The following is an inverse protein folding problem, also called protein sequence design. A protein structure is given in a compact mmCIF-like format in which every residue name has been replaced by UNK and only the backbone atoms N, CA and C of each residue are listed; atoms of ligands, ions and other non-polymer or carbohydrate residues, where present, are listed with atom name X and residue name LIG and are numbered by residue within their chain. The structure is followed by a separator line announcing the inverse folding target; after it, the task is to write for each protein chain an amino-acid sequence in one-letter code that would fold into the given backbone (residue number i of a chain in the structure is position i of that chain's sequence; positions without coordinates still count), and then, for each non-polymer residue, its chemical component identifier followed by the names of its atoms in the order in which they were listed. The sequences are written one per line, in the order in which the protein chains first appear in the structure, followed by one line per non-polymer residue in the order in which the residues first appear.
data_IF_360226765073
#
_entry.id   IF_360226765073
#
_cell.length_a   1.000
_cell.length_b   1.000
_cell.length_c   1.000
_cell.angle_alpha   90.00
_cell.angle_beta   90.00
_cell.angle_gamma   90.00
#
_symmetry.space_group_name_H-M   'P 1'
#
loop_
_entity.id
_entity.type
_entity.pdbx_description
1 polymer ?
#
# COMPACT_ATOMS: atom_id res chain seq x y z
N UNK A 1 45.50 3.95 -0.29
CA UNK A 1 44.76 2.34 0.05
C UNK A 1 43.52 3.03 -0.75
N UNK A 2 42.94 2.21 -1.81
CA UNK A 2 41.23 2.57 -1.84
C UNK A 2 40.61 1.90 -1.65
N UNK A 3 39.89 2.67 -0.40
CA UNK A 3 38.32 2.01 0.27
C UNK A 3 37.81 1.09 -0.63
N UNK A 4 37.54 -0.15 0.24
CA UNK A 4 37.11 -1.56 -0.63
C UNK A 4 35.66 -1.20 -0.49
N UNK A 5 34.85 -1.00 -2.14
CA UNK A 5 33.58 -0.84 -1.85
C UNK A 5 32.80 -2.06 -1.51
N UNK A 6 31.87 -1.42 -0.27
CA UNK A 6 30.81 -2.27 0.34
C UNK A 6 29.51 -2.23 -0.72
N UNK A 7 29.62 -3.30 -1.81
CA UNK A 7 28.82 -3.89 -2.75
C UNK A 7 27.46 -3.86 -2.18
N UNK A 8 26.91 -4.77 -1.05
CA UNK A 8 25.69 -4.78 -0.51
C UNK A 8 25.18 -3.52 0.42
N UNK A 9 25.92 -2.29 0.35
CA UNK A 9 25.72 -1.19 1.14
C UNK A 9 25.10 -0.20 -0.18
N UNK A 10 26.12 -0.46 -0.71
CA UNK A 10 25.47 -0.03 -2.44
C UNK A 10 24.60 0.01 -3.03
N UNK A 11 24.52 -0.98 -3.24
CA UNK A 11 23.36 -2.03 -3.96
C UNK A 11 22.02 -1.60 -2.73
N UNK A 12 21.99 -1.85 -1.62
CA UNK A 12 21.20 -1.33 -0.68
C UNK A 12 20.54 0.21 -0.55
N UNK A 13 21.23 1.14 -1.22
CA UNK A 13 21.11 2.74 -1.05
C UNK A 13 20.58 2.40 -2.39
N UNK A 14 21.02 1.85 -3.17
CA UNK A 14 20.21 1.84 -4.68
C UNK A 14 18.52 1.82 -4.77
N UNK A 15 18.55 0.77 -3.81
CA UNK A 15 16.87 0.12 -4.20
C UNK A 15 16.41 1.34 -2.92
N UNK A 16 16.65 1.66 -1.83
CA UNK A 16 16.25 2.65 -1.21
C UNK A 16 15.84 4.27 -2.07
N UNK A 17 16.90 4.41 -3.15
CA UNK A 17 16.80 5.72 -3.36
C UNK A 17 15.32 5.31 -4.40
N UNK A 18 15.62 4.05 -5.16
CA UNK A 18 14.74 4.12 -6.42
C UNK A 18 13.19 3.93 -5.61
N UNK A 19 13.31 3.79 -4.31
CA UNK A 19 12.14 3.60 -3.28
C UNK A 19 11.61 4.70 -3.35
N UNK A 20 12.51 5.70 -2.29
CA UNK A 20 11.90 6.74 -2.57
C UNK A 20 11.67 8.13 -3.77
N UNK A 21 11.90 7.51 -5.03
CA UNK A 21 11.40 7.96 -6.28
C UNK A 21 10.19 7.14 -6.38
N UNK A 22 9.44 5.95 -6.08
CA UNK A 22 8.38 5.55 -6.45
C UNK A 22 8.82 4.23 -7.44
N UNK A 23 9.81 4.14 -7.26
CA UNK A 23 10.61 3.09 -8.51
C UNK A 23 10.36 1.37 -8.19
N UNK A 24 9.85 0.50 -8.83
CA UNK A 24 10.28 -1.13 -8.82
C UNK A 24 11.23 -1.71 -8.85
N UNK A 25 11.80 -2.31 -7.70
CA UNK A 25 13.32 -3.03 -7.73
C UNK A 25 13.37 -3.35 -9.27
N UNK A 26 13.13 -3.65 -10.02
CA UNK A 26 13.54 -3.58 -11.67
C UNK A 26 14.05 -2.14 -12.07
N UNK A 27 13.04 -1.08 -12.16
CA UNK A 27 13.21 -0.26 -12.53
C UNK A 27 14.56 1.08 -11.69
N UNK A 28 14.91 0.28 -10.38
CA UNK A 28 15.61 0.79 -9.78
C UNK A 28 16.96 -0.06 -10.29
N UNK A 29 16.79 -1.08 -10.29
CA UNK A 29 18.20 -1.70 -11.42
C UNK A 29 18.42 -1.25 -12.55
N UNK A 30 17.78 -0.59 -13.26
CA UNK A 30 17.64 -0.24 -14.84
C UNK A 30 17.24 -0.95 -15.84
N UNK A 31 16.61 -2.09 -15.23
CA UNK A 31 15.80 -3.50 -16.00
C UNK A 31 14.76 -3.49 -16.04
N UNK A 32 13.51 -2.09 -16.40
CA UNK A 32 12.16 -2.40 -16.22
C UNK A 32 11.52 -3.15 -16.59
N UNK A 33 10.57 -3.83 -15.74
CA UNK A 33 9.72 -5.38 -16.49
C UNK A 33 9.21 -5.01 -17.65
N UNK A 34 8.75 -5.97 -18.13
CA UNK A 34 8.17 -5.82 -19.19
C UNK A 34 6.48 -5.30 -19.13
N UNK A 35 6.46 -3.76 -19.75
CA UNK A 35 5.27 -3.13 -19.70
C UNK A 35 5.59 -1.86 -18.65
N UNK A 36 6.76 -1.73 -17.78
CA UNK A 36 6.99 -0.53 -16.48
C UNK A 36 7.90 0.42 -17.85
N UNK A 37 7.61 1.47 -17.37
CA UNK A 37 8.17 2.74 -18.00
C UNK A 37 9.84 2.97 -17.44
N UNK A 38 10.44 3.76 -18.00
CA UNK A 38 11.84 3.56 -18.03
C UNK A 38 12.35 4.27 -16.56
N UNK A 39 12.86 4.57 -15.90
CA UNK A 39 13.04 5.54 -14.72
C UNK A 39 13.24 6.86 -15.27
N UNK A 40 13.83 6.97 -16.02
CA UNK A 40 13.88 8.32 -17.16
C UNK A 40 12.75 9.14 -17.71
N UNK A 41 11.42 8.24 -17.69
CA UNK A 41 10.53 8.86 -18.23
C UNK A 41 9.23 9.03 -17.09
N UNK A 42 9.74 8.76 -15.97
CA UNK A 42 8.32 9.02 -14.71
C UNK A 42 7.94 10.18 -14.52
N UNK A 43 8.28 11.31 -14.65
CA UNK A 43 8.32 12.16 -14.99
C UNK A 43 7.78 12.83 -15.63
N UNK A 44 7.19 12.84 -16.99
CA UNK A 44 6.82 12.66 -18.23
C UNK A 44 5.61 11.99 -17.79
N UNK A 45 5.59 11.07 -16.99
CA UNK A 45 4.12 10.08 -16.79
C UNK A 45 2.72 11.10 -16.64
N UNK A 46 1.50 10.99 -16.88
CA UNK A 46 0.27 11.63 -16.46
C UNK A 46 0.30 11.61 -14.82
N UNK A 47 -0.25 12.50 -14.29
CA UNK A 47 0.08 12.87 -13.05
C UNK A 47 -1.28 12.30 -12.26
N UNK A 48 -1.10 11.56 -11.09
CA UNK A 48 -1.69 10.60 -10.12
C UNK A 48 -2.65 12.00 -9.77
N UNK A 49 -4.46 12.52 -10.32
CA UNK A 49 -5.34 13.29 -10.06
C UNK A 49 -6.39 11.64 -9.20
N UNK A 50 -7.02 12.48 -8.48
CA UNK A 50 -7.97 12.00 -7.58
C UNK A 50 -8.75 11.66 -8.11
N UNK A 51 -9.46 11.76 -9.20
CA UNK A 51 -10.20 11.42 -9.96
C UNK A 51 -9.66 10.25 -10.61
N UNK A 52 -8.83 10.44 -11.16
CA UNK A 52 -8.29 9.19 -11.82
C UNK A 52 -7.99 7.17 -10.62
N UNK A 53 -7.59 7.64 -9.43
CA UNK A 53 -7.28 6.80 -8.16
C UNK A 53 -8.94 6.41 -7.91
N UNK A 54 -9.84 7.22 -7.99
CA UNK A 54 -10.89 6.72 -7.57
C UNK A 54 -11.51 5.73 -8.69
N UNK A 55 -11.80 6.36 -10.02
CA UNK A 55 -11.86 5.10 -11.49
C UNK A 55 -10.82 3.81 -11.34
N UNK A 56 -9.68 3.92 -10.69
CA UNK A 56 -9.32 2.71 -10.62
C UNK A 56 -9.19 2.16 -9.45
N UNK A 57 -9.72 2.39 -8.03
CA UNK A 57 -10.78 1.87 -7.05
C UNK A 57 -11.90 1.65 -7.89
N UNK A 58 -12.92 1.95 -8.63
CA UNK A 58 -14.10 1.61 -8.79
C UNK A 58 -13.60 0.21 -9.71
N UNK A 59 -12.69 0.49 -10.64
CA UNK A 59 -12.19 -0.95 -11.54
C UNK A 59 -11.97 -2.15 -10.50
N UNK A 60 -11.08 -1.90 -9.48
CA UNK A 60 -10.89 -2.94 -8.63
C UNK A 60 -11.96 -3.46 -7.62
N UNK A 61 -12.81 -2.86 -7.72
CA UNK A 61 -14.41 -3.34 -7.70
C UNK A 61 -15.15 -4.04 -7.88
N UNK A 62 -14.77 -4.31 -9.47
CA UNK A 62 -15.49 -4.61 -10.25
C UNK A 62 -15.80 -3.74 -11.90
N UNK A 63 -15.43 -2.83 -11.46
CA UNK A 63 -16.49 -1.70 -12.40
C UNK A 63 -15.51 -1.82 -13.96
N UNK A 64 -16.60 -2.03 -15.25
CA UNK A 64 -15.51 -1.49 -16.46
C UNK A 64 -15.27 -0.37 -16.45
N UNK A 65 -14.17 -0.35 -17.31
CA UNK A 65 -13.58 1.08 -17.49
C UNK A 65 -13.74 2.22 -17.49
N UNK A 66 -15.77 2.13 -18.87
CA UNK A 66 -16.44 2.73 -18.91
C UNK A 66 -17.31 3.69 -17.78
N UNK A 67 -17.90 2.78 -17.07
CA UNK A 67 -18.39 2.82 -15.98
C UNK A 67 -17.60 3.59 -14.68
N UNK A 68 -16.58 3.12 -14.44
CA UNK A 68 -15.67 3.90 -13.37
C UNK A 68 -14.85 5.09 -14.13
N UNK A 69 -14.99 4.93 -15.15
CA UNK A 69 -14.31 6.94 -15.77
C UNK A 69 -15.57 7.71 -15.38
N UNK A 70 -16.92 7.60 -15.84
CA UNK A 70 -17.93 7.98 -15.55
C UNK A 70 -18.13 8.44 -14.61
N UNK A 71 -18.47 7.46 -13.63
CA UNK A 71 -18.35 7.59 -11.89
C UNK A 71 -17.92 8.71 -11.28
N UNK A 72 -16.41 8.66 -11.71
CA UNK A 72 -14.78 9.47 -11.30
C UNK A 72 -15.02 10.87 -11.87
N UNK A 73 -15.82 11.20 -13.41
CA UNK A 73 -16.01 12.30 -14.06
C UNK A 73 -14.89 12.82 -14.83
N UNK A 74 -14.36 11.70 -15.28
CA UNK A 74 -12.60 11.48 -16.33
C UNK A 74 -12.73 10.52 -17.89
N UNK A 75 -12.52 11.01 -18.84
CA UNK A 75 -13.04 10.51 -19.69
C UNK A 75 -11.72 9.21 -20.24
N UNK A 76 -12.57 8.24 -20.28
CA UNK A 76 -12.11 6.75 -20.55
C UNK A 76 -10.51 6.89 -21.09
N UNK A 77 -10.40 8.02 -22.30
CA UNK A 77 -8.85 7.66 -22.91
C UNK A 77 -8.11 8.20 -21.73
N UNK A 78 -8.19 9.23 -20.65
CA UNK A 78 -6.87 9.63 -19.79
C UNK A 78 -6.71 8.58 -18.43
N UNK A 79 -8.01 7.86 -17.87
CA UNK A 79 -8.24 6.55 -16.99
C UNK A 79 -6.68 5.53 -18.35
N UNK A 80 -7.37 5.21 -19.05
CA UNK A 80 -6.97 4.05 -19.70
C UNK A 80 -5.68 4.22 -19.61
N UNK A 81 -4.95 5.83 -20.41
CA UNK A 81 -3.75 6.08 -20.79
C UNK A 81 -2.51 6.12 -19.14
N UNK A 82 -3.88 6.22 -18.19
CA UNK A 82 -2.70 6.49 -16.93
C UNK A 82 -1.81 5.16 -16.71
N UNK A 83 -3.32 3.74 -16.45
CA UNK A 83 -3.15 2.28 -16.51
C UNK A 83 -2.34 1.67 -17.16
N UNK A 84 -2.24 2.54 -18.72
CA UNK A 84 -1.46 1.59 -19.66
C UNK A 84 0.46 1.84 -19.35
N UNK A 85 0.77 3.38 -19.35
CA UNK A 85 1.92 3.64 -19.14
C UNK A 85 2.49 4.17 -17.82
N UNK A 86 1.83 3.81 -16.66
CA UNK A 86 2.12 3.29 -15.14
C UNK A 86 1.98 1.68 -15.11
N UNK A 87 1.59 1.02 -16.02
CA UNK A 87 1.27 -0.34 -15.73
C UNK A 87 0.87 -0.97 -14.54
N UNK A 88 -0.24 0.12 -14.32
CA UNK A 88 -1.37 -0.71 -13.21
C UNK A 88 -2.39 -1.55 -13.26
N UNK A 89 -2.75 -2.28 -14.37
CA UNK A 89 -3.54 -3.34 -15.57
C UNK A 89 -2.84 -3.82 -16.65
N UNK A 90 -3.64 -4.76 -16.40
CA UNK A 90 -3.38 -5.62 -17.58
C UNK A 90 -5.00 -6.08 -18.52
N UNK A 91 -4.94 -6.04 -19.82
CA UNK A 91 -6.42 -6.37 -20.08
C UNK A 91 -6.37 -8.12 -20.57
N UNK A 92 -7.39 -8.45 -19.74
CA UNK A 92 -7.96 -10.12 -20.23
C UNK A 92 -8.85 -9.71 -20.64
N UNK A 93 -8.99 -10.15 -21.76
CA UNK A 93 -10.08 -10.10 -22.97
C UNK A 93 -11.00 -8.99 -22.97
N UNK A 94 -12.28 -9.11 -22.24
CA UNK A 94 -12.87 -7.63 -22.29
C UNK A 94 -12.99 -7.19 -20.52
N UNK A 95 -12.25 -7.69 -19.55
CA UNK A 95 -12.03 -6.68 -18.63
C UNK A 95 -10.38 -6.43 -18.26
N UNK A 96 -10.52 -5.92 -17.13
CA UNK A 96 -9.22 -5.26 -16.81
C UNK A 96 -8.77 -6.02 -15.29
N UNK A 97 -7.65 -6.35 -15.20
CA UNK A 97 -7.36 -7.16 -14.53
C UNK A 97 -5.92 -5.75 -13.47
N UNK A 98 -6.35 -5.30 -12.56
CA UNK A 98 -5.85 -3.96 -11.95
C UNK A 98 -4.65 -4.78 -11.14
N UNK A 99 -3.70 -4.48 -11.04
CA UNK A 99 -2.55 -5.58 -10.20
C UNK A 99 -1.76 -4.49 -9.61
N UNK A 100 -1.89 -2.83 -9.70
CA UNK A 100 -0.95 -1.78 -9.11
C UNK A 100 0.19 -2.26 -8.01
N UNK A 101 1.34 -2.04 -8.72
CA UNK A 101 2.65 -2.80 -7.77
C UNK A 101 2.80 -1.65 -7.05
N UNK A 102 2.48 -0.18 -7.11
CA UNK A 102 2.68 0.84 -6.68
C UNK A 102 2.88 0.58 -5.09
N UNK A 103 4.27 1.00 -4.42
CA UNK A 103 4.34 0.63 -3.10
C UNK A 103 3.23 1.12 -2.17
N UNK A 104 3.23 1.04 -1.13
CA UNK A 104 1.87 1.60 -0.16
C UNK A 104 2.39 1.61 1.13
N UNK A 105 2.22 2.64 1.83
CA UNK A 105 2.50 2.53 3.36
C UNK A 105 0.96 2.51 4.58
N UNK A 106 1.35 2.14 4.91
CA UNK A 106 0.20 1.24 5.67
C UNK A 106 0.60 0.99 7.37
N UNK A 107 -0.67 1.73 7.94
CA UNK A 107 -0.67 1.27 9.30
C UNK A 107 -1.17 -0.30 9.76
N UNK A 108 -0.27 -0.67 10.70
CA UNK A 108 -1.12 -2.00 11.43
C UNK A 108 -0.30 -2.18 13.20
N UNK A 109 -1.55 -2.66 13.61
CA UNK A 109 -1.15 -3.65 15.28
C UNK A 109 -0.11 -5.01 14.60
N UNK A 110 0.83 -4.75 15.40
CA UNK A 110 2.03 -6.10 15.34
C UNK A 110 3.03 -5.76 17.04
N UNK A 111 3.08 -6.74 17.46
CA UNK A 111 4.00 -7.04 18.75
C UNK A 111 3.42 -5.49 19.55
N UNK A 112 2.48 -5.97 19.78
CA UNK A 112 2.69 -4.79 21.39
C UNK A 112 2.12 -3.43 20.53
N UNK A 113 2.19 -2.81 19.44
CA UNK A 113 2.09 -1.53 18.68
C UNK A 113 1.74 -1.18 17.49
N UNK A 114 1.52 0.04 17.10
CA UNK A 114 1.13 0.59 16.34
C UNK A 114 2.34 1.14 15.16
N UNK A 115 2.61 -0.23 14.46
CA UNK A 115 3.69 -0.07 13.23
C UNK A 115 3.13 0.54 11.83
N UNK A 116 3.87 1.66 11.06
CA UNK A 116 3.96 1.70 10.06
C UNK A 116 4.58 1.19 8.81
N UNK A 117 4.39 0.73 7.89
CA UNK A 117 5.30 -0.21 7.06
C UNK A 117 5.42 0.28 5.18
N UNK A 118 6.00 -0.19 4.87
CA UNK A 118 5.80 -0.23 3.26
C UNK A 118 5.65 -1.39 2.62
N UNK A 119 4.48 -1.74 2.15
CA UNK A 119 4.70 -3.17 1.23
C UNK A 119 4.15 -3.09 -0.49
N UNK A 120 4.67 -3.75 -0.96
CA UNK A 120 4.85 -3.77 -2.60
C UNK A 120 3.21 -4.12 -2.89
N UNK A 121 2.33 -2.86 -3.47
CA UNK A 121 1.82 -3.18 -4.20
C UNK A 121 0.20 -3.08 -3.57
N UNK A 122 -0.96 -3.16 -4.05
CA UNK A 122 -2.50 -3.20 -3.29
C UNK A 122 -2.83 -4.34 -2.55
N UNK A 123 -2.80 -5.79 -2.89
CA UNK A 123 -2.79 -7.16 -1.76
C UNK A 123 -2.44 -6.66 -0.36
N UNK A 124 -1.02 -6.59 -0.33
CA UNK A 124 -0.40 -6.71 0.74
C UNK A 124 -1.39 -5.27 2.30
N UNK A 125 -1.34 -4.25 1.40
CA UNK A 125 -2.17 -2.98 1.75
C UNK A 125 -3.69 -3.49 1.88
N UNK A 126 -4.47 -3.86 1.24
CA UNK A 126 -5.61 -4.61 1.66
C UNK A 126 -5.51 -5.17 2.69
N UNK A 127 -4.69 -6.11 2.94
CA UNK A 127 -4.88 -7.37 3.82
C UNK A 127 -4.73 -6.82 5.08
N UNK A 128 -3.55 -5.39 5.01
CA UNK A 128 -3.65 -4.40 6.11
C UNK A 128 -4.57 -3.85 6.69
N UNK A 129 -5.39 -3.72 5.74
CA UNK A 129 -6.79 -2.53 6.00
C UNK A 129 -8.20 -3.77 6.54
N UNK A 130 -8.32 -5.01 6.02
CA UNK A 130 -8.90 -6.14 6.93
C UNK A 130 -8.72 -6.03 8.03
N UNK A 131 -6.95 -6.46 8.17
CA UNK A 131 -6.93 -6.71 9.71
C UNK A 131 -7.12 -5.80 11.14
N UNK A 132 -7.32 -4.14 10.00
CA UNK A 132 -7.43 -3.36 10.89
C UNK A 132 -9.07 -3.32 11.44
N UNK A 133 -9.84 -3.20 10.28
CA UNK A 133 -11.39 -3.40 10.40
C UNK A 133 -11.53 -4.77 11.47
N UNK A 134 -11.02 -5.88 11.11
CA UNK A 134 -11.18 -6.90 11.92
C UNK A 134 -10.87 -6.39 13.83
N UNK A 135 -9.76 -6.37 14.17
CA UNK A 135 -9.27 -5.84 15.31
C UNK A 135 -9.98 -4.66 15.94
N UNK A 136 -10.31 -3.30 14.87
CA UNK A 136 -11.73 -2.70 15.34
C UNK A 136 -12.84 -3.14 15.92
N UNK A 137 -13.19 -3.91 15.15
CA UNK A 137 -14.41 -4.62 15.39
C UNK A 137 -14.32 -5.57 16.65
N UNK A 138 -13.24 -6.44 16.60
CA UNK A 138 -13.19 -6.92 17.96
C UNK A 138 -12.90 -6.18 19.44
N UNK A 139 -12.04 -5.03 19.14
CA UNK A 139 -12.11 -4.22 20.31
C UNK A 139 -14.17 -3.80 20.91
N UNK A 140 -14.63 -3.42 19.71
CA UNK A 140 -16.00 -2.94 19.75
C UNK A 140 -17.22 -3.68 20.62
N UNK A 141 -16.59 -5.08 20.18
CA UNK A 141 -17.91 -6.41 20.63
C UNK A 141 -17.10 -7.35 21.23
N UNK A 142 -16.06 -7.56 21.33
CA UNK A 142 -14.75 -8.49 22.55
C UNK A 142 -15.25 -10.00 21.72
N UNK A 143 -15.56 -10.15 19.85
CA UNK A 143 -15.85 -11.48 19.35
C UNK A 143 -14.41 -11.72 18.91
N UNK A 144 -14.47 -12.59 19.51
CA UNK A 144 -12.76 -13.85 19.69
C UNK A 144 -12.32 -14.33 17.97
N UNK A 145 -13.49 -14.48 18.12
CA UNK A 145 -13.52 -14.96 16.25
C UNK A 145 -12.94 -14.75 14.90
N UNK A 146 -12.95 -13.10 15.59
CA UNK A 146 -12.41 -12.08 14.37
C UNK A 146 -10.78 -11.88 14.41
N UNK A 147 -10.24 -12.56 15.69
CA UNK A 147 -8.93 -12.90 15.41
C UNK A 147 -8.67 -13.90 15.40
N UNK A 148 -8.98 -14.76 15.27
CA UNK A 148 -8.62 -16.11 14.51
C UNK A 148 -8.55 -15.81 13.83
N UNK A 149 -9.21 -15.62 12.71
CA UNK A 149 -8.55 -15.52 10.75
C UNK A 149 -7.24 -14.76 10.73
N UNK A 150 -6.77 -14.00 12.06
CA UNK A 150 -5.52 -12.92 11.98
C UNK A 150 -4.53 -13.72 12.17
N UNK A 151 -4.46 -15.07 12.81
CA UNK A 151 -3.64 -15.67 13.75
C UNK A 151 -2.55 -16.56 12.45
N UNK A 152 -1.32 -16.19 13.03
CA UNK A 152 -0.11 -16.20 11.98
C UNK A 152 -0.04 -15.80 11.10
N UNK A 153 -0.92 -14.84 10.44
CA UNK A 153 -1.06 -14.02 9.35
C UNK A 153 -0.23 -12.49 9.73
N UNK A 154 0.31 -11.59 8.49
CA UNK A 154 0.92 -10.90 8.96
C UNK A 154 1.03 -9.74 7.22
N UNK A 155 2.07 -9.02 7.79
CA UNK A 155 2.25 -8.49 6.65
C UNK A 155 4.12 -8.56 5.88
N UNK A 156 4.64 -9.22 4.86
CA UNK A 156 6.22 -8.61 4.75
C UNK A 156 6.20 -7.50 3.52
N UNK A 157 7.15 -6.63 4.39
CA UNK A 157 7.46 -5.46 4.02
C UNK A 157 8.50 -5.31 2.98
N UNK A 158 8.74 -4.25 1.91
CA UNK A 158 9.63 -4.32 1.03
C UNK A 158 10.81 -4.90 1.60
N UNK A 159 11.41 -4.49 2.29
CA UNK A 159 12.64 -5.37 3.12
C UNK A 159 12.90 -6.47 2.81
N UNK A 160 11.65 -7.55 3.12
CA UNK A 160 11.50 -8.69 2.86
C UNK A 160 11.20 -9.23 4.57
N UNK A 161 11.12 -8.18 5.65
CA UNK A 161 10.60 -8.76 7.00
C UNK A 161 9.15 -8.99 6.94
N UNK A 162 8.94 -9.67 7.56
CA UNK A 162 7.46 -10.21 8.08
C UNK A 162 7.42 -9.45 9.49
N UNK A 163 6.05 -8.85 9.55
CA UNK A 163 5.45 -8.22 10.74
C UNK A 163 3.48 -8.86 10.96
N UNK A 164 3.90 -9.67 12.16
CA UNK A 164 2.60 -10.45 12.24
C UNK A 164 1.37 -9.36 12.80
N UNK A 165 0.19 -9.92 12.53
CA UNK A 165 -0.47 -8.68 12.87
C UNK A 165 -0.76 -8.74 14.84
N UNK A 166 -1.18 -7.77 15.57
CA UNK A 166 -1.65 -8.43 16.63
C UNK A 166 -2.88 -8.87 16.81
N UNK A 167 -2.85 -10.20 17.76
CA UNK A 167 -4.21 -11.02 18.14
C UNK A 167 -4.39 -11.02 19.42
N UNK A 168 -3.25 -10.48 20.47
CA UNK A 168 -3.96 -10.42 21.58
C UNK A 168 -4.74 -9.81 22.43
N UNK A 169 -6.03 -10.21 22.73
CA UNK A 169 -7.05 -9.55 23.29
C UNK A 169 -6.73 -8.15 24.12
N UNK A 170 -5.83 -8.35 25.26
CA UNK A 170 -5.27 -7.47 26.01
C UNK A 170 -5.00 -6.42 25.50
N UNK A 171 -3.86 -6.82 24.33
CA UNK A 171 -2.57 -5.82 23.92
C UNK A 171 -3.81 -5.02 22.73
N UNK A 172 -4.93 -5.06 22.14
CA UNK A 172 -6.00 -4.86 21.27
C UNK A 172 -6.80 -3.61 21.89
N UNK A 173 -6.99 -4.06 23.08
CA UNK A 173 -7.49 -3.19 24.44
C UNK A 173 -7.36 -2.05 24.81
N UNK A 174 -5.62 -2.38 25.04
CA UNK A 174 -4.65 -1.57 25.75
C UNK A 174 -4.65 -0.31 24.50
N UNK A 175 -4.32 -0.90 23.47
CA UNK A 175 -4.16 0.25 22.24
C UNK A 175 -5.00 0.81 21.88
N UNK A 176 -6.68 0.79 21.84
CA UNK A 176 -7.39 1.05 21.81
C UNK A 176 -7.43 2.07 22.83
N UNK A 177 -7.53 2.47 23.99
CA UNK A 177 -7.41 2.70 25.13
C UNK A 177 -6.38 3.72 24.89
N UNK A 178 -5.08 3.65 24.87
CA UNK A 178 -3.99 4.52 24.49
C UNK A 178 -4.20 5.46 22.89
N UNK A 179 -4.98 5.03 22.52
CA UNK A 179 -5.36 6.08 21.21
C UNK A 179 -6.50 6.71 21.26
N UNK A 180 -7.55 6.26 22.18
CA UNK A 180 -8.57 7.16 22.55
C UNK A 180 -8.19 8.42 23.69
N UNK A 181 -7.15 8.25 24.37
CA UNK A 181 -6.49 9.09 25.76
C UNK A 181 -5.73 10.10 24.58
N UNK A 182 -4.59 9.54 23.29
CA UNK A 182 -4.04 10.60 22.87
C UNK A 182 -4.94 11.73 21.56
N UNK A 183 -6.16 11.03 21.72
CA UNK A 183 -7.49 11.64 20.78
C UNK A 183 -7.62 13.00 21.65
N UNK A 184 -8.18 12.77 23.09
CA UNK A 184 -8.58 13.48 24.17
C UNK A 184 -7.38 14.58 24.03
N UNK A 185 -6.04 14.27 24.11
CA UNK A 185 -5.32 15.62 24.59
C UNK A 185 -4.62 16.52 23.60
N UNK A 186 -5.76 15.86 22.33
CA UNK A 186 -5.20 16.80 20.70
C UNK A 186 -6.11 17.54 20.77
N UNK A 187 -7.39 17.66 21.56
CA UNK A 187 -8.69 18.61 21.93
C UNK A 187 -8.13 19.13 23.56
N UNK A 188 -7.39 19.44 24.00
CA UNK A 188 -6.91 20.62 24.84
C UNK A 188 -6.57 21.84 23.96
N UNK A 189 -7.57 22.48 24.27
CA UNK A 189 -7.07 23.96 24.07
C UNK A 189 -6.30 24.47 25.13
N UNK A 190 -4.91 24.48 24.34
CA UNK A 190 -3.81 25.32 25.57
C UNK A 190 -4.42 26.67 25.77
N UNK A 191 -4.70 27.44 26.74
CA UNK A 191 -4.75 28.52 26.87
C UNK A 191 -3.61 28.96 28.27
#
# INVERSE_FOLDING_TARGET
MSRERDFAAEYRRRLERGRARGLSKAQARGHPRQGEPLASNLDKLPPSAPEIEDAIRAMREGESLRAAARASGVSERRVRRFIKLRNLATRKGRTWAIHDPRPRRVAMFSEGQQKTVIVEGYQPASKAGRAWDRQGRFVRSNDIDLLAELRGEGLTDIRGQFHPFETDPNVLHALAAASEEAFYEIYQIVS
#
